data_IF_155430839450
#
_entry.id   IF_155430839450
#
_cell.length_a   1.000
_cell.length_b   1.000
_cell.length_c   1.000
_cell.angle_alpha   90.00
_cell.angle_beta   90.00
_cell.angle_gamma   90.00
#
_symmetry.space_group_name_H-M   'P 1'
#
loop_
_entity.id
_entity.type
_entity.pdbx_description
1 polymer ?
#
# COMPACT_ATOMS: atom_id res chain seq x y z
N UNK A 1 3.82 -9.26 34.19
CA UNK A 1 3.10 -8.28 33.48
C UNK A 1 3.82 -7.92 31.98
N UNK A 2 5.67 -7.76 32.12
CA UNK A 2 6.33 -7.30 30.75
C UNK A 2 5.94 -8.66 29.62
N UNK A 3 5.86 -9.92 30.33
CA UNK A 3 6.28 -10.37 29.12
C UNK A 3 4.81 -10.38 28.03
N UNK A 4 3.65 -9.99 28.39
CA UNK A 4 2.44 -10.20 27.84
C UNK A 4 2.18 -9.17 26.72
N UNK A 5 2.52 -8.44 27.49
CA UNK A 5 2.80 -7.11 25.84
C UNK A 5 3.92 -7.30 25.33
N UNK A 6 4.81 -7.50 25.17
CA UNK A 6 5.82 -8.31 24.33
C UNK A 6 5.11 -9.11 23.62
N UNK A 7 4.29 -10.05 23.85
CA UNK A 7 3.79 -11.43 23.04
C UNK A 7 2.66 -10.45 22.26
N UNK A 8 1.95 -9.59 22.65
CA UNK A 8 0.84 -8.66 21.96
C UNK A 8 1.29 -7.80 21.07
N UNK A 9 2.14 -6.84 20.98
CA UNK A 9 3.11 -6.35 19.95
C UNK A 9 3.70 -7.04 18.62
N UNK A 10 4.62 -7.92 19.54
CA UNK A 10 5.78 -8.69 18.55
C UNK A 10 4.84 -9.52 17.45
N UNK A 11 3.71 -10.39 17.98
CA UNK A 11 3.06 -10.89 17.21
C UNK A 11 2.76 -10.39 15.86
N UNK A 12 1.78 -8.98 16.11
CA UNK A 12 1.04 -8.52 14.61
C UNK A 12 2.97 -8.06 13.87
N UNK A 13 3.59 -7.27 14.09
CA UNK A 13 4.69 -7.26 13.85
C UNK A 13 5.75 -8.19 13.16
N UNK A 14 5.60 -9.66 13.96
CA UNK A 14 6.16 -10.96 12.97
C UNK A 14 5.68 -10.96 12.04
N UNK A 15 3.76 -10.61 11.33
CA UNK A 15 3.25 -11.08 10.35
C UNK A 15 3.42 -9.81 9.51
N UNK A 16 3.73 -8.96 9.38
CA UNK A 16 4.25 -7.35 8.84
C UNK A 16 5.40 -8.26 7.60
N UNK A 17 6.47 -8.54 8.31
CA UNK A 17 7.30 -9.45 7.27
C UNK A 17 6.89 -10.13 6.43
N UNK A 18 5.67 -10.95 6.43
CA UNK A 18 5.11 -12.30 5.68
C UNK A 18 4.09 -11.29 4.36
N UNK A 19 3.56 -10.42 5.20
CA UNK A 19 2.72 -9.55 4.13
C UNK A 19 3.66 -8.65 2.97
N UNK A 20 4.55 -8.05 3.54
CA UNK A 20 5.83 -7.59 2.76
C UNK A 20 6.37 -8.56 1.69
N UNK A 21 6.35 -9.41 1.98
CA UNK A 21 6.93 -10.26 1.43
C UNK A 21 6.40 -11.09 -0.15
N UNK A 22 4.85 -11.11 0.60
CA UNK A 22 3.74 -11.22 -0.73
C UNK A 22 4.09 -9.58 -1.12
N UNK A 23 3.59 -8.65 -0.61
CA UNK A 23 3.71 -7.56 -2.01
C UNK A 23 5.06 -7.66 -2.71
N UNK A 24 6.49 -7.78 -2.29
CA UNK A 24 7.20 -8.00 -3.15
C UNK A 24 7.62 -8.69 -4.66
N UNK A 25 6.41 -10.13 -4.35
CA UNK A 25 6.13 -10.73 -5.69
C UNK A 25 5.36 -10.38 -6.62
N UNK A 26 5.14 -10.60 -8.18
CA UNK A 26 4.19 -10.36 -8.84
C UNK A 26 3.05 -10.81 -8.90
N UNK A 27 3.13 -12.20 -8.49
CA UNK A 27 1.92 -13.19 -8.12
C UNK A 27 1.31 -12.98 -6.64
N UNK A 28 2.09 -12.19 -5.37
CA UNK A 28 1.45 -11.78 -3.80
C UNK A 28 0.80 -10.43 -3.88
N UNK A 29 1.11 -9.78 -5.01
CA UNK A 29 0.40 -8.25 -5.20
C UNK A 29 -1.13 -8.68 -5.58
N UNK A 30 -1.72 -10.05 -5.98
CA UNK A 30 -2.82 -10.35 -6.61
C UNK A 30 -3.26 -11.16 -5.16
N UNK A 31 -2.46 -12.02 -4.29
CA UNK A 31 -3.09 -12.08 -3.35
C UNK A 31 -3.27 -11.39 -2.02
N UNK A 32 -2.53 -10.47 -2.13
CA UNK A 32 -2.55 -9.15 -0.98
C UNK A 32 -3.79 -8.24 -0.69
N UNK A 33 -4.58 -8.70 -1.43
CA UNK A 33 -6.29 -7.84 -0.88
C UNK A 33 -6.94 -8.56 0.06
N UNK A 34 -6.70 -9.61 0.23
CA UNK A 34 -7.20 -10.37 0.95
C UNK A 34 -5.85 -9.93 2.01
N UNK A 35 -4.72 -9.92 2.77
CA UNK A 35 -4.19 -9.38 3.94
C UNK A 35 -4.46 -8.20 4.42
N UNK A 36 -5.41 -7.50 3.26
CA UNK A 36 -5.47 -5.79 3.61
C UNK A 36 -7.13 -6.18 4.59
N UNK A 37 -8.14 -6.89 4.29
CA UNK A 37 -9.30 -6.83 4.49
C UNK A 37 -9.40 -6.97 6.04
N UNK A 38 -8.95 -7.53 7.01
CA UNK A 38 -8.62 -6.88 8.19
C UNK A 38 -8.75 -6.16 8.70
N UNK A 39 -7.77 -5.19 7.99
CA UNK A 39 -7.87 -3.61 8.25
C UNK A 39 -8.85 -2.84 7.68
N UNK A 40 -9.85 -3.13 6.96
CA UNK A 40 -10.84 -2.30 6.27
C UNK A 40 -12.11 -2.84 6.41
N UNK A 41 -13.00 -2.37 7.85
CA UNK A 41 -14.18 -2.76 8.26
C UNK A 41 -14.88 -2.45 7.75
N UNK A 42 -15.52 -1.59 6.52
CA UNK A 42 -16.20 -1.00 6.15
C UNK A 42 -16.30 -0.54 4.66
N UNK A 43 -17.09 -0.30 3.39
CA UNK A 43 -16.75 0.02 2.38
C UNK A 43 -16.74 1.72 3.08
N UNK A 44 -17.04 2.49 3.53
CA UNK A 44 -17.08 4.06 4.29
C UNK A 44 -15.32 4.35 4.68
N UNK A 45 -15.70 2.84 5.44
CA UNK A 45 -13.73 2.84 5.82
C UNK A 45 -12.74 3.04 5.17
N UNK A 46 -12.82 1.46 3.71
CA UNK A 46 -12.30 1.57 2.64
C UNK A 46 -11.82 2.71 1.71
N UNK A 47 -13.33 3.37 1.07
CA UNK A 47 -12.69 4.72 0.48
C UNK A 47 -11.78 5.56 1.32
N UNK A 48 -11.70 6.16 2.35
CA UNK A 48 -11.28 7.15 3.17
C UNK A 48 -9.95 6.42 3.23
N UNK A 49 -9.47 5.58 3.50
CA UNK A 49 -8.29 4.70 3.72
C UNK A 49 -8.08 4.60 1.85
N UNK A 50 -8.21 4.68 0.76
CA UNK A 50 -8.06 4.78 -0.50
C UNK A 50 -7.81 6.17 -1.25
N UNK A 51 -9.24 6.85 -0.50
CA UNK A 51 -8.74 8.26 -0.74
C UNK A 51 -7.50 8.82 -0.28
N UNK A 52 -7.18 8.41 1.27
CA UNK A 52 -6.17 8.84 1.87
C UNK A 52 -4.55 8.31 0.85
N UNK A 53 -4.52 6.69 0.56
CA UNK A 53 -3.12 6.77 -0.26
C UNK A 53 -3.30 7.15 -1.55
N UNK A 54 -4.59 7.71 -1.99
CA UNK A 54 -3.89 8.51 -3.80
C UNK A 54 -3.43 9.71 -3.59
N UNK A 55 -3.95 10.25 -2.25
CA UNK A 55 -3.38 11.63 -1.70
C UNK A 55 -1.91 11.70 -1.72
N UNK A 56 -1.58 10.56 -0.96
CA UNK A 56 -0.08 10.36 -0.17
C UNK A 56 0.59 9.91 -1.73
N UNK A 57 0.17 9.08 -2.16
CA UNK A 57 1.03 8.38 -3.92
C UNK A 57 1.10 9.36 -4.56
N UNK A 58 0.31 10.34 -5.05
CA UNK A 58 0.26 11.73 -5.40
C UNK A 58 1.53 12.73 -4.80
N UNK A 59 1.39 13.10 -3.76
CA UNK A 59 2.42 13.91 -2.86
C UNK A 59 4.03 13.34 -3.01
N UNK A 60 4.30 11.69 -2.65
CA UNK A 60 5.45 10.91 -2.72
C UNK A 60 5.63 11.06 -4.26
N UNK A 61 4.68 11.12 -5.07
CA UNK A 61 5.29 11.43 -6.89
C UNK A 61 5.72 12.61 -6.86
N UNK A 62 5.10 13.68 -6.54
CA UNK A 62 5.32 15.00 -6.58
C UNK A 62 6.92 15.21 -6.02
N UNK A 63 7.21 14.41 -4.52
CA UNK A 63 8.14 14.80 -3.97
C UNK A 63 9.35 13.74 -4.51
N UNK A 64 8.92 12.20 -5.10
CA UNK A 64 10.23 11.52 -5.65
C UNK A 64 10.66 12.38 -7.03
N UNK A 65 9.82 12.75 -7.70
CA UNK A 65 10.45 13.59 -8.75
C UNK A 65 11.05 14.75 -8.73
N UNK A 66 11.13 15.45 -7.89
CA UNK A 66 11.72 16.74 -6.91
C UNK A 66 13.10 16.21 -6.34
N UNK A 67 13.45 15.18 -5.89
CA UNK A 67 14.35 14.55 -5.22
C UNK A 67 15.27 14.21 -6.49
N UNK A 68 14.63 13.58 -7.44
CA UNK A 68 15.73 13.20 -9.19
C UNK A 68 15.60 14.29 -9.46
N UNK A 69 15.04 15.22 -9.89
CA UNK A 69 15.42 16.74 -10.41
C UNK A 69 16.82 17.30 -9.99
N UNK A 70 17.03 17.44 -8.63
CA UNK A 70 17.47 17.86 -7.63
C UNK A 70 19.07 16.82 -7.81
N UNK A 71 18.80 15.66 -8.27
CA UNK A 71 20.03 14.62 -8.42
C UNK A 71 20.72 14.81 -10.01
N UNK A 72 19.79 15.02 -10.72
CA UNK A 72 20.25 15.06 -12.02
C UNK A 72 20.65 16.77 -12.35
N UNK A 73 20.00 17.46 -11.65
CA UNK A 73 20.71 19.26 -11.94
C UNK A 73 22.05 19.23 -11.32
N UNK A 74 22.42 18.50 -10.55
CA UNK A 74 23.42 18.44 -10.07
C UNK A 74 24.92 18.01 -11.32
N UNK A 75 24.44 17.33 -11.95
CA UNK A 75 25.02 16.79 -12.96
C UNK A 75 24.69 17.35 -14.39
N UNK A 76 23.71 18.52 -14.47
CA UNK A 76 24.09 19.10 -15.61
C UNK A 76 22.95 20.04 -15.16
N UNK A 77 23.36 21.42 -14.94
CA UNK A 77 22.44 22.67 -14.55
C UNK A 77 21.39 23.30 -15.97
N UNK A 78 21.23 22.74 -16.90
CA UNK A 78 20.58 22.93 -18.22
C UNK A 78 19.25 22.34 -17.92
N UNK A 79 19.16 20.97 -17.37
CA UNK A 79 17.75 20.74 -16.51
C UNK A 79 17.48 21.22 -15.67
N UNK A 80 17.42 22.50 -14.93
CA UNK A 80 17.23 23.17 -13.91
C UNK A 80 15.17 23.97 -14.61
N UNK A 81 14.96 24.15 -16.39
CA UNK A 81 14.08 25.10 -16.69
C UNK A 81 13.19 23.53 -16.85
N UNK A 82 13.31 22.73 -16.60
CA UNK A 82 12.06 21.27 -16.95
C UNK A 82 11.12 21.65 -16.34
N UNK A 83 9.82 21.61 -16.28
CA UNK A 83 8.86 21.28 -15.78
C UNK A 83 9.04 20.16 -14.56
N UNK A 84 8.73 20.47 -13.20
CA UNK A 84 8.59 19.27 -12.21
C UNK A 84 7.86 18.01 -12.56
N UNK A 85 7.12 18.49 -13.06
CA UNK A 85 5.43 16.94 -12.96
C UNK A 85 5.44 17.39 -14.82
N UNK A 86 5.86 16.09 -15.60
CA UNK A 86 5.15 15.93 -16.83
C UNK A 86 3.72 15.83 -16.77
N UNK A 87 3.07 16.36 -17.93
CA UNK A 87 1.82 16.47 -18.22
C UNK A 87 1.16 15.19 -18.30
N UNK A 88 2.33 14.20 -18.75
CA UNK A 88 1.78 12.77 -19.19
C UNK A 88 1.24 12.02 -17.32
N UNK A 89 2.55 12.44 -16.60
CA UNK A 89 2.07 12.04 -15.03
C UNK A 89 1.02 12.28 -14.31
N UNK A 90 0.42 13.66 -15.08
CA UNK A 90 -0.95 14.37 -14.66
C UNK A 90 -1.85 13.39 -14.96
N UNK A 91 -2.23 13.05 -16.41
CA UNK A 91 -2.87 12.15 -16.96
C UNK A 91 -2.62 11.00 -17.04
N UNK A 92 -2.01 10.53 -16.11
CA UNK A 92 -1.93 8.88 -15.68
C UNK A 92 -2.49 9.06 -14.38
N UNK A 93 -2.06 9.83 -13.69
CA UNK A 93 -2.85 10.36 -12.23
C UNK A 93 -4.74 10.34 -12.06
N UNK A 94 -4.69 11.09 -13.28
CA UNK A 94 -6.09 11.02 -13.41
C UNK A 94 -6.94 9.75 -14.17
N UNK A 95 -6.31 9.35 -14.72
CA UNK A 95 -6.62 7.81 -15.63
C UNK A 95 -7.13 6.81 -14.40
N UNK A 96 -6.12 6.60 -13.83
CA UNK A 96 -5.76 5.54 -12.51
C UNK A 96 -7.10 6.40 -11.42
N UNK A 97 -7.42 7.60 -11.20
CA UNK A 97 -8.86 7.69 -10.47
C UNK A 97 -9.69 7.79 -11.13
N UNK A 98 -9.98 7.81 -12.48
CA UNK A 98 -11.06 7.14 -13.14
C UNK A 98 -11.61 5.67 -13.46
N UNK A 99 -10.48 4.93 -13.59
CA UNK A 99 -10.59 3.49 -13.39
C UNK A 99 -10.90 3.33 -11.95
N UNK A 100 -10.29 3.74 -11.16
CA UNK A 100 -10.90 3.58 -9.24
C UNK A 100 -12.27 3.23 -9.23
N UNK A 101 -13.10 4.82 -9.67
CA UNK A 101 -14.39 5.07 -9.49
C UNK A 101 -14.84 4.10 -10.34
N UNK A 102 -14.78 4.09 -11.61
CA UNK A 102 -15.60 3.27 -12.37
C UNK A 102 -15.81 1.75 -11.92
N UNK A 103 -14.52 1.37 -11.95
CA UNK A 103 -14.52 -0.34 -11.29
C UNK A 103 -15.40 -0.28 -9.74
N UNK A 104 -15.38 0.65 -9.06
CA UNK A 104 -15.54 0.44 -7.58
C UNK A 104 -17.54 0.71 -8.14
N UNK A 105 -17.78 1.76 -8.64
CA UNK A 105 -19.30 1.72 -9.33
C UNK A 105 -19.92 0.67 -10.00
N UNK A 106 -18.89 0.00 -10.71
CA UNK A 106 -19.61 -1.29 -11.43
C UNK A 106 -19.46 -2.51 -10.02
N UNK A 107 -18.86 -2.28 -9.34
CA UNK A 107 -18.91 -3.73 -8.49
C UNK A 107 -19.82 -3.33 -7.36
N UNK A 108 -20.28 -1.89 -7.14
CA UNK A 108 -21.69 -2.01 -6.00
C UNK A 108 -22.87 -1.71 -7.50
N UNK A 109 -22.78 -1.36 -8.21
CA UNK A 109 -24.11 -1.53 -9.60
C UNK A 109 -24.29 -3.13 -9.27
N UNK A 110 -23.37 -4.08 -9.53
CA UNK A 110 -23.22 -5.64 -9.40
C UNK A 110 -24.11 -5.89 -8.25
N UNK A 111 -23.13 -5.71 -7.54
CA UNK A 111 -24.28 -5.91 -6.12
C UNK A 111 -25.21 -5.91 -5.81
N UNK A 112 -25.69 -4.60 -6.36
CA UNK A 112 -26.69 -3.68 -6.01
C UNK A 112 -28.48 -4.74 -7.23
N UNK A 113 -27.92 -5.03 -8.50
CA UNK A 113 -28.51 -5.57 -9.33
C UNK A 113 -28.45 -7.19 -9.18
N UNK A 114 -27.71 -7.99 -8.90
CA UNK A 114 -27.95 -9.10 -8.21
C UNK A 114 -28.41 -9.17 -7.30
N UNK A 115 -28.90 -8.57 -6.01
CA UNK A 115 -28.87 -8.24 -4.51
C UNK A 115 -27.79 -9.28 -3.95
N UNK A 116 -26.66 -9.15 -4.37
CA UNK A 116 -25.41 -9.67 -3.33
C UNK A 116 -25.10 -9.58 -1.87
N UNK A 117 -25.41 -10.23 -1.11
CA UNK A 117 -25.80 -10.10 0.54
C UNK A 117 -24.18 -9.88 0.65
N UNK A 118 -23.93 -9.50 1.83
CA UNK A 118 -22.41 -9.56 2.82
C UNK A 118 -22.31 -11.02 3.08
N UNK A 119 -20.72 -11.56 3.04
CA UNK A 119 -20.65 -12.42 3.32
C UNK A 119 -19.16 -11.82 4.58
N UNK A 120 -19.52 -13.12 5.54
CA UNK A 120 -18.36 -12.97 6.98
C UNK A 120 -17.23 -13.88 6.27
N UNK A 121 -16.00 -13.58 6.68
CA UNK A 121 -14.41 -14.67 6.73
C UNK A 121 -13.87 -14.72 7.41
N UNK A 122 -13.75 -16.17 8.24
CA UNK A 122 -13.66 -16.53 9.29
C UNK A 122 -12.39 -16.12 9.96
N UNK A 123 -11.78 -15.26 9.13
CA UNK A 123 -10.52 -14.06 10.16
C UNK A 123 -11.19 -13.30 10.58
N UNK A 124 -12.32 -12.64 10.74
CA UNK A 124 -12.78 -11.18 10.52
C UNK A 124 -14.21 -11.18 11.14
N UNK A 125 -14.65 -10.53 11.89
CA UNK A 125 -15.98 -10.27 12.49
C UNK A 125 -16.85 -9.24 11.71
N UNK A 126 -16.06 -8.85 10.52
CA UNK A 126 -16.41 -7.83 9.53
C UNK A 126 -17.42 -8.34 7.91
N UNK A 127 -18.67 -7.70 8.16
CA UNK A 127 -18.86 -8.42 6.98
C UNK A 127 -18.69 -7.45 5.44
N UNK A 128 -17.97 -8.76 4.83
CA UNK A 128 -17.19 -8.44 3.26
C UNK A 128 -18.51 -8.11 2.67
N UNK A 129 -17.92 -7.02 1.37
CA UNK A 129 -19.02 -7.37 -0.04
C UNK A 129 -18.09 -7.34 -1.29
N UNK A 130 -18.41 -7.43 -2.42
CA UNK A 130 -17.86 -7.91 -3.73
C UNK A 130 -17.13 -5.98 -3.69
N UNK A 131 -17.96 -5.27 -3.07
CA UNK A 131 -17.73 -3.86 -3.14
C UNK A 131 -16.55 -3.40 -2.58
N UNK A 132 -16.39 -4.09 -1.36
CA UNK A 132 -15.16 -3.97 -0.61
C UNK A 132 -13.94 -4.68 -1.09
N UNK A 133 -14.37 -5.28 -1.58
CA UNK A 133 -12.66 -6.69 -2.12
C UNK A 133 -11.97 -5.51 -2.96
N UNK A 134 -12.87 -5.12 -4.60
CA UNK A 134 -12.61 -4.21 -5.05
C UNK A 134 -11.88 -3.19 -4.43
N UNK A 135 -12.62 -2.29 -3.52
CA UNK A 135 -11.51 -1.17 -2.71
C UNK A 135 -10.82 -1.76 -2.36
N UNK A 136 -10.05 -2.80 -1.34
CA UNK A 136 -8.84 -3.43 -1.41
C UNK A 136 -7.92 -3.84 -2.08
N UNK A 137 -8.69 -4.27 -2.68
CA UNK A 137 -7.37 -4.27 -4.51
C UNK A 137 -7.16 -3.19 -4.57
N UNK A 138 -7.91 -1.98 -4.75
CA UNK A 138 -6.89 -0.49 -5.23
C UNK A 138 -6.33 -0.13 -4.05
N UNK A 139 -6.92 -0.38 -2.98
CA UNK A 139 -5.68 0.05 -1.72
C UNK A 139 -4.33 -0.36 -1.64
N UNK A 140 -4.43 -1.90 -1.67
CA UNK A 140 -3.67 -2.69 -2.16
C UNK A 140 -1.94 -1.90 -3.21
N UNK A 141 -2.94 -1.58 -4.35
CA UNK A 141 -2.22 -1.55 -5.47
C UNK A 141 -1.34 0.64 -5.11
N UNK A 142 -2.35 0.83 -4.91
CA UNK A 142 -1.78 1.90 -4.28
C UNK A 142 -0.79 1.92 -3.05
N UNK A 143 -0.78 1.28 -2.15
CA UNK A 143 0.44 0.82 -1.30
C UNK A 143 1.41 0.63 -1.95
N UNK A 144 1.16 -0.45 -3.50
CA UNK A 144 2.28 -0.78 -3.56
C UNK A 144 3.23 0.89 -4.07
N UNK A 145 2.68 1.38 -4.79
CA UNK A 145 2.77 2.60 -5.84
C UNK A 145 3.91 3.36 -4.73
N UNK A 146 3.41 3.86 -3.35
CA UNK A 146 3.95 4.68 -2.56
C UNK A 146 5.12 3.86 -2.42
N UNK A 147 4.97 2.68 -1.57
CA UNK A 147 6.47 2.14 -0.71
C UNK A 147 7.33 1.17 -1.93
N UNK A 148 6.70 0.98 -3.12
CA UNK A 148 7.99 0.22 -3.73
C UNK A 148 8.50 0.79 -5.03
N UNK A 149 7.61 1.91 -5.17
CA UNK A 149 8.02 3.05 -6.23
C UNK A 149 8.47 4.19 -5.82
N UNK A 150 7.45 4.92 -4.84
CA UNK A 150 8.06 6.09 -4.82
C UNK A 150 8.79 6.72 -4.00
N UNK A 151 9.22 5.68 -2.71
CA UNK A 151 9.91 5.29 -1.79
C UNK A 151 11.46 4.99 -2.60
N UNK A 152 11.27 3.91 -3.29
CA UNK A 152 12.47 3.96 -4.17
C UNK A 152 13.23 4.51 -4.62
N UNK A 153 12.33 5.58 -5.37
CA UNK A 153 12.88 6.55 -6.20
C UNK A 153 13.61 7.74 -5.53
N UNK A 154 12.97 8.13 -4.39
CA UNK A 154 13.29 9.20 -3.37
C UNK A 154 14.87 8.66 -3.07
N UNK A 155 15.63 7.48 -3.37
CA UNK A 155 16.27 6.54 -2.65
C UNK A 155 16.11 5.86 -1.27
N UNK A 156 15.08 5.44 -0.77
CA UNK A 156 14.78 4.94 0.40
C UNK A 156 14.21 3.72 0.20
N UNK A 157 15.13 2.27 0.08
CA UNK A 157 14.74 1.03 0.03
C UNK A 157 14.20 0.61 1.08
N UNK A 158 12.76 0.90 1.04
CA UNK A 158 12.17 0.58 2.61
C UNK A 158 12.10 -0.79 2.69
N UNK A 159 12.50 -1.80 1.70
CA UNK A 159 12.64 -3.19 1.52
C UNK A 159 13.86 -3.36 2.22
N UNK A 160 14.88 -3.19 2.57
CA UNK A 160 16.04 -3.47 2.52
C UNK A 160 16.18 -2.82 3.92
N UNK A 161 15.64 -1.64 4.31
CA UNK A 161 15.45 -1.14 5.59
C UNK A 161 14.79 -1.91 6.82
N UNK A 162 13.67 -2.79 5.93
CA UNK A 162 12.65 -3.38 7.10
C UNK A 162 13.53 -4.63 7.23
N UNK A 163 13.63 -5.41 6.42
CA UNK A 163 14.28 -6.57 6.17
C UNK A 163 15.83 -6.39 6.85
N UNK A 164 16.05 -5.23 7.16
CA UNK A 164 17.60 -5.23 8.72
C UNK A 164 17.10 -5.54 9.67
N UNK A 165 15.88 -4.39 9.61
CA UNK A 165 15.03 -4.39 11.16
C UNK A 165 14.95 -5.44 11.63
N UNK A 166 14.01 -6.70 10.77
CA UNK A 166 13.58 -8.26 10.84
C UNK A 166 14.71 -8.71 11.11
N UNK A 167 15.69 -8.63 10.46
CA UNK A 167 16.83 -9.71 10.62
C UNK A 167 17.91 -8.97 12.35
N UNK A 168 17.61 -8.18 12.21
CA UNK A 168 18.62 -7.57 13.38
C UNK A 168 17.47 -8.34 14.85
N UNK A 169 15.85 -7.70 14.76
CA UNK A 169 15.26 -8.63 15.39
C UNK A 169 15.13 -10.05 15.79
N UNK A 170 15.34 -11.00 14.55
CA UNK A 170 15.97 -11.92 15.01
C UNK A 170 16.86 -12.54 15.53
N UNK A 171 18.02 -11.85 15.24
CA UNK A 171 19.34 -12.52 15.75
C UNK A 171 19.14 -11.69 17.50
N UNK A 172 18.45 -10.66 18.06
CA UNK A 172 18.18 -10.49 19.06
C UNK A 172 17.58 -11.23 20.02
N UNK A 173 16.18 -11.71 19.67
CA UNK A 173 15.58 -12.90 19.56
C UNK A 173 16.51 -14.11 20.28
N UNK A 174 16.88 -14.44 19.61
CA UNK A 174 17.92 -15.54 19.00
C UNK A 174 19.15 -15.45 20.87
N UNK A 175 19.60 -14.67 20.76
CA UNK A 175 20.14 -14.18 21.83
C UNK A 175 20.12 -13.86 22.82
N UNK A 176 18.77 -13.89 23.14
CA UNK A 176 17.76 -13.95 24.63
C UNK A 176 16.89 -15.49 24.70
N UNK A 177 17.26 -16.07 23.84
CA UNK A 177 16.91 -17.67 24.26
C UNK A 177 18.22 -18.59 23.83
N UNK A 178 19.53 -18.04 24.25
CA UNK A 178 20.56 -18.80 24.64
C UNK A 178 21.36 -17.98 25.87
#
# INVERSE_FOLDING_TARGET
MKTILITYLIKPLMKIPIVFQAFATKKGLLMAPVAVLPIVISAKGALKVLFALMILDFITGIYASHVEKRKVEKINPELKNEPLISSEKLKLSGVKFMLYVATILLAYFVEKIFFIKSFAIGFSDAHFTITVIVIAFWIVVEFYSVVFENFKRMGFDVIRKLTKIISKFKSTKNQLQS
#
